data_IF_697662770592
#
_entry.id   IF_697662770592
#
_cell.length_a   1.000
_cell.length_b   1.000
_cell.length_c   1.000
_cell.angle_alpha   90.00
_cell.angle_beta   90.00
_cell.angle_gamma   90.00
#
_symmetry.space_group_name_H-M   'P 1'
#
loop_
_entity.id
_entity.type
_entity.pdbx_description
1 polymer ?
#
# COMPACT_ATOMS: atom_id res chain seq x y z
N UNK A 1 -0.56 -18.78 -5.62
CA UNK A 1 -0.12 -19.08 -6.87
C UNK A 1 1.53 -18.34 -6.41
N UNK A 2 2.82 -19.41 -6.57
CA UNK A 2 3.87 -18.61 -6.37
C UNK A 2 5.07 -18.97 -7.77
N UNK A 3 5.47 -17.54 -8.64
CA UNK A 3 6.05 -17.74 -9.82
C UNK A 3 7.54 -17.73 -8.94
N UNK A 4 8.37 -18.82 -9.99
CA UNK A 4 10.03 -17.93 -9.68
C UNK A 4 9.90 -16.41 -10.63
N UNK A 5 11.06 -15.96 -10.11
CA UNK A 5 11.13 -14.51 -10.74
C UNK A 5 12.03 -14.57 -11.89
N UNK A 6 12.37 -15.90 -12.69
CA UNK A 6 12.56 -15.79 -14.35
C UNK A 6 11.11 -16.41 -14.64
N UNK A 7 9.86 -16.42 -14.25
CA UNK A 7 8.91 -16.70 -14.52
C UNK A 7 8.62 -18.41 -15.27
N UNK A 8 10.04 -19.10 -15.25
CA UNK A 8 9.77 -20.36 -15.80
C UNK A 8 9.16 -21.47 -14.77
N UNK A 9 9.02 -21.37 -13.74
CA UNK A 9 8.05 -21.85 -12.88
C UNK A 9 7.20 -21.51 -11.89
N UNK A 10 5.74 -22.33 -12.03
CA UNK A 10 4.80 -21.70 -11.35
C UNK A 10 4.42 -22.91 -10.28
N UNK A 11 4.23 -22.78 -8.52
CA UNK A 11 3.65 -23.63 -7.69
C UNK A 11 2.38 -23.16 -7.78
N UNK A 12 1.81 -24.00 -7.55
CA UNK A 12 -0.32 -23.51 -7.30
C UNK A 12 -1.05 -24.77 -6.64
N UNK A 13 -1.25 -25.24 -5.74
CA UNK A 13 -1.19 -23.40 -4.98
C UNK A 13 0.05 -23.34 -3.92
N UNK A 14 0.30 -22.14 -3.80
CA UNK A 14 1.57 -22.43 -2.90
C UNK A 14 1.58 -22.06 -1.30
N UNK A 15 0.32 -21.45 -1.06
CA UNK A 15 0.08 -20.94 -0.02
C UNK A 15 -1.82 -20.88 0.12
N UNK A 16 -2.66 -21.16 1.14
CA UNK A 16 -3.85 -21.41 1.16
C UNK A 16 -4.16 -20.76 2.33
N UNK A 17 -4.99 -19.38 2.85
CA UNK A 17 -5.08 -18.85 4.01
C UNK A 17 -6.64 -19.57 4.56
N UNK A 18 -6.83 -20.18 5.53
CA UNK A 18 -7.67 -21.01 6.02
C UNK A 18 -8.57 -20.06 6.68
N UNK A 19 -9.86 -20.62 5.84
CA UNK A 19 -11.32 -19.47 6.74
C UNK A 19 -11.38 -18.65 5.79
N UNK A 20 -11.45 -18.09 4.70
CA UNK A 20 -11.04 -17.02 3.80
C UNK A 20 -12.59 -17.65 3.03
N UNK A 21 -13.35 -17.01 3.55
CA UNK A 21 -14.83 -17.68 3.26
C UNK A 21 -15.71 -17.44 1.89
N UNK A 22 -14.95 -17.01 0.90
CA UNK A 22 -15.82 -16.63 -0.12
C UNK A 22 -15.31 -16.69 -1.74
N UNK A 23 -14.42 -18.20 -2.06
CA UNK A 23 -13.55 -18.01 -3.05
C UNK A 23 -13.42 -16.81 -3.69
N UNK A 24 -13.25 -15.50 -3.68
CA UNK A 24 -12.50 -14.18 -4.00
C UNK A 24 -12.16 -13.58 -2.85
N UNK A 25 -10.86 -13.81 -3.02
CA UNK A 25 -9.95 -12.85 -1.73
C UNK A 25 -9.96 -11.71 -2.68
N UNK A 26 -10.23 -10.58 -2.74
CA UNK A 26 -10.08 -9.49 -2.72
C UNK A 26 -9.20 -8.79 -1.97
N UNK A 27 -8.29 -8.14 -1.86
CA UNK A 27 -7.17 -7.19 -1.13
C UNK A 27 -5.74 -7.13 -1.74
N UNK A 28 -4.94 -6.74 -0.62
CA UNK A 28 -3.32 -6.53 -1.41
C UNK A 28 -2.42 -7.39 -0.75
N UNK A 29 -1.03 -7.29 -1.34
CA UNK A 29 -0.17 -8.21 -0.98
C UNK A 29 1.14 -7.23 -0.67
N UNK A 30 2.09 -7.20 0.38
CA UNK A 30 3.11 -6.81 0.47
C UNK A 30 4.01 -7.79 0.99
N UNK A 31 5.41 -7.46 0.44
CA UNK A 31 6.42 -8.24 1.24
C UNK A 31 7.14 -7.50 2.32
N UNK A 32 6.94 -7.49 3.48
CA UNK A 32 7.64 -6.83 4.43
C UNK A 32 9.34 -6.41 3.97
N UNK A 33 9.55 -4.91 4.22
CA UNK A 33 10.50 -4.27 3.58
C UNK A 33 11.83 -3.92 5.26
N UNK A 34 10.71 -4.14 6.45
CA UNK A 34 11.08 -3.16 7.47
C UNK A 34 12.06 -4.42 8.25
N UNK A 35 11.53 -5.71 8.25
CA UNK A 35 11.62 -6.87 9.44
C UNK A 35 11.32 -7.20 10.30
N UNK A 36 9.97 -5.78 10.93
CA UNK A 36 8.91 -5.75 11.69
C UNK A 36 8.41 -6.95 11.96
N UNK A 37 8.09 -7.74 10.67
CA UNK A 37 7.39 -9.03 10.19
C UNK A 37 8.17 -9.85 9.51
N UNK A 38 9.58 -9.89 9.94
CA UNK A 38 10.12 -11.26 9.68
C UNK A 38 10.90 -11.53 7.88
N UNK A 39 10.50 -9.77 7.27
CA UNK A 39 10.45 -10.25 5.90
C UNK A 39 9.07 -11.09 5.12
N UNK A 40 7.93 -11.44 5.89
CA UNK A 40 7.26 -12.70 5.39
C UNK A 40 6.42 -11.76 3.98
N UNK A 41 5.49 -12.48 3.61
CA UNK A 41 4.72 -11.63 3.02
C UNK A 41 3.21 -11.51 3.48
N UNK A 42 3.12 -9.94 3.34
CA UNK A 42 1.48 -9.92 4.19
C UNK A 42 0.37 -9.58 3.30
N UNK A 43 -0.83 -10.43 3.46
CA UNK A 43 -1.97 -10.41 3.06
C UNK A 43 -3.07 -9.52 3.51
N UNK A 44 -3.73 -8.76 3.01
CA UNK A 44 -4.98 -8.07 3.49
C UNK A 44 -6.03 -8.74 2.76
N UNK A 45 -7.03 -8.62 3.60
CA UNK A 45 -8.20 -9.13 2.54
C UNK A 45 -9.35 -8.07 2.71
N UNK A 46 -10.31 -7.70 2.02
CA UNK A 46 -11.40 -7.55 1.69
C UNK A 46 -12.87 -7.51 3.54
N UNK A 47 -12.29 -8.79 3.41
CA UNK A 47 -13.09 -9.29 4.75
C UNK A 47 -12.76 -8.86 6.04
N UNK A 48 -11.52 -8.59 6.08
CA UNK A 48 -10.85 -7.48 7.31
C UNK A 48 -9.55 -8.98 8.13
N UNK A 49 -9.60 -9.53 7.19
CA UNK A 49 -8.54 -10.58 7.72
C UNK A 49 -6.90 -10.07 7.57
N UNK A 50 -5.61 -10.27 7.94
CA UNK A 50 -4.38 -9.65 8.05
C UNK A 50 -3.28 -11.23 8.26
N UNK A 51 -2.71 -11.41 7.32
CA UNK A 51 -2.31 -12.74 7.95
C UNK A 51 -0.95 -12.11 6.71
N UNK A 52 0.25 -12.99 7.81
CA UNK A 52 1.56 -13.16 7.45
C UNK A 52 1.72 -14.50 6.56
N UNK A 53 2.68 -14.67 5.76
CA UNK A 53 2.96 -16.01 5.20
C UNK A 53 4.60 -15.79 5.18
N UNK A 54 4.92 -16.96 5.47
CA UNK A 54 6.66 -17.24 5.33
C UNK A 54 6.79 -17.82 4.40
N UNK A 55 8.72 -17.55 3.98
CA UNK A 55 9.03 -18.14 2.37
C UNK A 55 8.54 -19.56 2.33
N UNK A 56 8.36 -20.20 3.07
CA UNK A 56 7.65 -21.73 3.14
C UNK A 56 6.28 -21.67 2.77
N UNK A 57 5.60 -20.63 2.27
CA UNK A 57 3.83 -20.67 2.02
C UNK A 57 3.07 -20.70 2.87
N UNK A 58 3.54 -20.96 4.62
CA UNK A 58 2.84 -21.30 5.92
C UNK A 58 1.94 -19.62 6.17
N UNK A 59 0.95 -19.50 5.87
CA UNK A 59 0.39 -18.35 6.58
C UNK A 59 0.09 -18.43 7.63
N UNK A 60 -0.24 -17.65 8.96
CA UNK A 60 -0.52 -17.43 10.05
C UNK A 60 -1.28 -15.94 10.17
N UNK A 61 -2.96 -16.09 10.66
CA UNK A 61 -3.26 -14.93 11.32
C UNK A 61 -2.75 -14.35 11.94
N UNK A 62 -2.78 -12.86 11.62
CA UNK A 62 -2.03 -11.90 12.60
C UNK A 62 -3.29 -11.19 13.24
N UNK A 63 -4.46 -10.90 12.38
CA UNK A 63 -5.71 -10.21 13.43
C UNK A 63 -7.05 -10.24 12.00
N UNK A 64 -8.04 -10.61 12.71
CA UNK A 64 -9.13 -10.51 12.24
C UNK A 64 -10.66 -9.44 12.44
N UNK A 65 -10.70 -8.44 11.20
CA UNK A 65 -11.89 -7.84 11.68
C UNK A 65 -12.77 -7.48 11.13
N UNK A 66 -13.51 -8.25 11.19
CA UNK A 66 -14.93 -8.56 10.40
C UNK A 66 -15.52 -7.87 9.88
N UNK A 67 -16.05 -7.01 9.06
CA UNK A 67 -16.56 -6.26 8.00
C UNK A 67 -15.91 -4.95 7.70
N UNK A 68 -14.56 -5.33 8.14
CA UNK A 68 -13.67 -4.32 7.23
C UNK A 68 -12.83 -3.91 6.11
N UNK A 69 -13.47 -3.27 5.05
CA UNK A 69 -12.89 -3.53 3.93
C UNK A 69 -11.52 -3.26 3.49
N UNK A 70 -10.51 -3.96 3.96
CA UNK A 70 -8.91 -3.36 3.83
C UNK A 70 -8.56 -3.34 2.14
N UNK A 71 -7.53 -2.55 1.89
CA UNK A 71 -7.14 -3.03 0.56
C UNK A 71 -5.45 -2.72 0.89
N UNK A 72 -4.94 -1.12 -0.12
CA UNK A 72 -3.76 -0.79 -0.01
C UNK A 72 -3.00 -1.18 1.35
N UNK A 73 -1.66 -1.48 1.01
CA UNK A 73 -1.35 -1.73 2.85
C UNK A 73 0.47 -1.33 2.65
N UNK A 74 1.10 -1.38 3.31
CA UNK A 74 2.65 -1.36 3.65
C UNK A 74 2.84 -1.44 4.86
N UNK A 75 4.20 -1.97 5.23
CA UNK A 75 4.53 -1.90 6.36
C UNK A 75 6.04 -0.92 6.61
N UNK A 76 5.38 -0.22 7.62
CA UNK A 76 6.00 0.97 8.53
C UNK A 76 8.18 0.66 8.89
N UNK A 77 8.58 1.33 8.60
CA UNK A 77 9.63 1.43 9.53
C UNK A 77 9.86 1.26 11.04
N UNK A 78 10.63 0.66 11.79
CA UNK A 78 10.46 1.10 13.56
C UNK A 78 11.36 2.02 13.80
N UNK A 79 10.55 3.38 13.38
CA UNK A 79 11.70 4.47 13.54
C UNK A 79 10.48 5.37 14.20
N UNK A 80 10.06 5.60 15.53
CA UNK A 80 8.99 6.78 16.15
C UNK A 80 8.90 8.00 16.06
N UNK A 81 10.13 8.43 15.77
CA UNK A 81 10.75 9.90 15.76
C UNK A 81 10.40 10.54 14.33
N UNK A 82 10.19 9.61 13.36
CA UNK A 82 9.61 9.90 12.25
C UNK A 82 8.14 9.27 11.65
N UNK A 83 7.43 8.28 12.10
CA UNK A 83 6.40 7.90 12.05
C UNK A 83 5.49 7.39 13.00
N UNK A 84 5.86 7.91 14.57
CA UNK A 84 5.24 8.18 15.47
C UNK A 84 4.45 6.72 16.36
N UNK A 85 3.36 6.55 16.28
CA UNK A 85 2.17 5.47 16.63
C UNK A 85 2.37 4.67 15.53
N UNK A 86 2.91 4.77 14.15
CA UNK A 86 2.47 4.36 13.07
C UNK A 86 4.04 3.39 12.65
N UNK A 87 5.05 3.58 13.60
CA UNK A 87 6.44 2.97 13.29
C UNK A 87 6.52 1.17 14.04
N UNK A 88 7.05 0.60 13.50
CA UNK A 88 6.88 -0.80 13.46
C UNK A 88 5.81 -1.51 13.07
N UNK A 89 5.02 -1.36 12.48
CA UNK A 89 3.63 -1.85 12.31
C UNK A 89 3.07 -1.81 10.69
N UNK A 90 2.15 -2.59 10.22
CA UNK A 90 1.04 -2.70 9.06
C UNK A 90 0.35 -1.26 9.26
N UNK A 91 0.33 -0.44 8.13
CA UNK A 91 -0.73 0.49 8.02
C UNK A 91 -1.58 -0.19 6.32
N UNK A 92 -2.62 -0.44 6.61
CA UNK A 92 -3.71 -0.71 5.78
C UNK A 92 -4.91 0.61 5.45
N UNK A 93 -5.20 0.55 4.66
CA UNK A 93 -6.79 1.46 4.19
C UNK A 93 -7.74 0.59 4.14
N UNK A 94 -8.48 1.41 4.80
CA UNK A 94 -10.12 1.05 4.76
C UNK A 94 -11.02 1.57 4.25
N UNK A 95 -11.02 1.72 2.74
CA UNK A 95 -12.05 2.71 1.92
C UNK A 95 -13.20 2.94 2.09
N UNK A 96 -13.74 1.87 2.36
CA UNK A 96 -15.30 1.75 2.69
C UNK A 96 -15.64 2.62 3.63
N UNK A 97 -14.76 2.33 4.77
CA UNK A 97 -15.11 2.71 6.27
C UNK A 97 -14.55 4.30 6.62
N UNK A 98 -13.47 4.87 5.52
CA UNK A 98 -12.63 5.95 5.36
C UNK A 98 -11.81 5.95 6.03
N UNK A 99 -10.69 5.28 6.65
CA UNK A 99 -10.23 4.97 7.41
C UNK A 99 -8.75 4.15 7.48
N UNK A 100 -7.56 4.47 8.29
CA UNK A 100 -6.44 3.60 7.98
C UNK A 100 -6.21 3.26 9.05
N UNK A 101 -6.18 1.59 8.79
CA UNK A 101 -5.91 1.14 10.05
C UNK A 101 -4.26 0.51 10.49
N UNK A 102 -3.93 0.75 11.69
CA UNK A 102 -2.24 0.17 12.31
C UNK A 102 -2.41 -0.81 12.83
N UNK A 103 -1.61 -1.99 12.21
CA UNK A 103 -2.15 -3.16 13.08
C UNK A 103 -0.42 -3.80 13.79
N UNK A 104 -0.13 -3.70 14.94
CA UNK A 104 1.28 -4.17 15.57
C UNK A 104 1.27 -5.71 15.16
N UNK A 105 2.93 -6.25 15.13
CA UNK A 105 3.05 -7.95 15.10
C UNK A 105 2.52 -8.41 15.94
N UNK A 106 1.79 -7.80 17.19
CA UNK A 106 1.00 -8.77 18.03
C UNK A 106 -0.34 -9.16 18.07
N UNK A 107 -0.65 -8.68 16.55
CA UNK A 107 -2.40 -8.26 16.27
C UNK A 107 -3.32 -7.10 17.01
N UNK A 108 -2.56 -6.65 17.68
CA UNK A 108 -2.95 -5.10 18.32
C UNK A 108 -3.63 -4.07 17.71
N UNK A 109 -4.87 -3.37 17.20
CA UNK A 109 -5.30 -2.94 16.07
C UNK A 109 -5.30 -1.58 16.92
N UNK A 110 -5.76 -0.34 16.00
CA UNK A 110 -5.96 1.12 16.19
C UNK A 110 -5.99 2.02 14.66
N UNK A 111 -7.21 2.63 14.73
CA UNK A 111 -7.55 3.19 13.62
C UNK A 111 -7.38 4.66 13.45
N UNK A 112 -7.13 5.36 12.42
CA UNK A 112 -7.45 6.98 12.37
C UNK A 112 -8.40 7.14 10.86
N UNK A 113 -8.67 8.02 11.54
CA UNK A 113 -9.76 8.87 10.50
C UNK A 113 -9.00 10.34 9.77
N UNK A 114 -8.74 10.14 8.47
CA UNK A 114 -8.56 11.79 8.13
C UNK A 114 -9.68 12.18 7.06
N UNK A 115 -10.52 11.28 7.19
CA UNK A 115 -11.75 11.84 5.41
C UNK A 115 -11.56 11.35 4.71
N UNK A 116 -10.23 10.52 4.45
CA UNK A 116 -9.63 10.16 2.96
C UNK A 116 -10.13 8.56 3.36
N UNK A 117 -10.88 8.09 1.78
CA UNK A 117 -10.97 6.69 1.70
C UNK A 117 -9.81 5.87 0.91
N UNK A 118 -8.90 5.35 1.94
CA UNK A 118 -7.84 5.00 1.60
C UNK A 118 -8.03 3.98 0.42
N UNK A 119 -7.37 3.91 -0.84
CA UNK A 119 -7.57 2.83 -1.60
C UNK A 119 -6.27 1.91 -1.56
N UNK A 120 -5.02 2.87 -1.96
CA UNK A 120 -3.78 2.46 -1.76
C UNK A 120 -2.53 3.53 -0.85
N UNK A 121 -1.73 2.69 -0.53
CA UNK A 121 -0.23 3.16 0.23
C UNK A 121 0.60 2.79 -0.24
N UNK A 122 1.24 3.91 -0.14
CA UNK A 122 2.91 3.60 -0.22
C UNK A 122 3.58 4.18 0.40
N UNK A 123 5.30 4.26 0.70
CA UNK A 123 6.11 5.57 1.56
C UNK A 123 7.05 5.78 0.61
N UNK A 124 6.89 7.45 0.43
CA UNK A 124 7.84 8.22 -0.28
C UNK A 124 9.46 7.61 -0.44
N UNK A 125 9.55 6.50 -1.34
CA UNK A 125 11.25 6.21 -1.33
C UNK A 125 12.16 7.28 -1.94
N UNK A 126 13.40 7.34 -0.97
CA UNK A 126 14.41 8.88 -1.73
C UNK A 126 14.69 8.30 -3.32
N UNK A 127 14.88 9.27 -4.07
CA UNK A 127 15.40 8.46 -5.67
C UNK A 127 14.55 8.27 -6.00
N UNK A 128 13.40 7.52 -5.65
CA UNK A 128 12.74 6.57 -6.77
C UNK A 128 11.30 7.47 -7.66
N UNK A 129 11.07 6.90 -8.37
CA UNK A 129 10.05 7.91 -9.41
C UNK A 129 8.69 7.33 -8.84
N UNK A 130 7.58 8.18 -8.77
CA UNK A 130 5.95 7.78 -8.28
C UNK A 130 5.72 7.47 -9.42
N UNK A 131 5.01 5.84 -10.03
CA UNK A 131 3.55 5.99 -10.81
C UNK A 131 2.65 5.83 -9.72
N UNK A 132 1.78 6.41 -10.46
CA UNK A 132 -0.36 6.10 -10.22
C UNK A 132 -0.61 5.36 -11.39
N UNK A 133 -1.77 4.54 -11.44
CA UNK A 133 -2.58 4.02 -12.18
C UNK A 133 -4.04 5.26 -12.05
N UNK A 134 -4.56 6.01 -12.90
CA UNK A 134 -5.33 6.52 -13.21
C UNK A 134 -6.35 5.65 -13.99
N UNK A 135 -7.21 4.57 -13.51
CA UNK A 135 -7.92 3.66 -13.92
C UNK A 135 -9.16 4.44 -14.80
N UNK A 136 -9.59 5.76 -14.43
CA UNK A 136 -11.20 5.74 -15.46
C UNK A 136 -10.07 6.57 -16.47
N UNK A 137 -8.70 6.94 -16.56
CA UNK A 137 -8.19 7.28 -17.51
C UNK A 137 -7.65 6.72 -18.54
N UNK A 138 -7.43 5.07 -18.16
CA UNK A 138 -6.68 4.23 -18.85
C UNK A 138 -5.29 4.60 -18.93
N UNK A 139 -4.45 5.17 -18.16
CA UNK A 139 -2.99 5.46 -17.89
C UNK A 139 -2.54 5.66 -17.05
N UNK A 140 -1.30 5.08 -17.23
CA UNK A 140 -0.10 5.06 -15.99
C UNK A 140 0.53 6.49 -16.01
N UNK A 141 0.53 7.35 -15.10
CA UNK A 141 0.81 8.64 -14.59
C UNK A 141 2.36 8.40 -14.05
N UNK A 142 3.58 9.47 -14.15
CA UNK A 142 4.61 9.02 -13.37
C UNK A 142 5.43 10.60 -13.16
N UNK A 143 6.19 10.57 -11.83
CA UNK A 143 6.22 11.79 -11.42
C UNK A 143 7.24 11.40 -11.17
N UNK A 144 9.07 12.26 -11.30
CA UNK A 144 10.05 12.31 -11.20
C UNK A 144 10.46 12.23 -9.73
N UNK A 145 11.60 11.31 -9.09
CA UNK A 145 11.55 10.95 -7.89
C UNK A 145 12.07 12.63 -7.16
N UNK A 146 13.00 13.41 -7.95
CA UNK A 146 13.01 14.58 -7.30
C UNK A 146 12.56 15.93 -7.01
N UNK A 147 11.32 15.30 -7.24
CA UNK A 147 10.00 16.39 -6.76
C UNK A 147 9.51 15.98 -5.32
N UNK A 148 10.02 14.73 -4.87
CA UNK A 148 9.07 14.17 -3.69
C UNK A 148 10.32 14.03 -2.61
N UNK A 149 12.14 14.79 -2.92
CA UNK A 149 12.93 14.83 -2.17
C UNK A 149 13.27 15.53 -0.81
N UNK A 150 12.01 16.31 -0.86
CA UNK A 150 11.69 17.56 0.69
C UNK A 150 11.21 16.47 1.80
N UNK A 151 9.86 15.44 1.18
CA UNK A 151 9.27 14.98 2.04
C UNK A 151 9.39 13.12 1.73
N UNK A 152 10.43 12.71 0.98
CA UNK A 152 11.31 11.47 1.41
C UNK A 152 11.07 10.67 2.64
N UNK A 153 10.34 9.60 2.26
CA UNK A 153 9.91 9.07 3.71
C UNK A 153 8.54 9.15 4.41
N UNK A 154 8.01 10.07 4.20
CA UNK A 154 6.26 10.14 4.68
C UNK A 154 5.60 9.17 3.55
N UNK A 155 4.47 9.19 3.49
CA UNK A 155 3.54 7.62 3.55
C UNK A 155 2.78 8.92 2.16
N UNK A 156 2.36 8.13 1.34
CA UNK A 156 1.31 8.50 -0.18
C UNK A 156 0.24 7.75 0.40
N UNK A 157 -1.04 8.32 0.73
CA UNK A 157 -2.54 7.79 0.58
C UNK A 157 -3.07 7.56 -0.92
N UNK A 158 -3.81 7.28 -1.60
CA UNK A 158 -4.58 7.00 -2.75
C UNK A 158 -5.70 6.90 -2.75
N UNK A 159 -6.69 8.03 -2.89
CA UNK A 159 -8.31 8.21 -2.72
C UNK A 159 -8.68 7.77 -4.15
N UNK A 160 -9.91 6.28 -4.34
CA UNK A 160 -9.98 6.41 -5.44
C UNK A 160 -11.39 6.68 -6.29
N UNK A 161 -11.94 7.33 -4.97
CA UNK A 161 -13.59 7.76 -5.49
C UNK A 161 -13.52 8.63 -6.62
N UNK A 162 -14.51 8.47 -7.71
CA UNK A 162 -14.50 8.96 -9.01
C UNK A 162 -14.94 10.65 -8.76
N UNK A 163 -15.78 11.01 -7.48
CA UNK A 163 -15.87 12.36 -7.57
C UNK A 163 -15.03 13.04 -6.79
N UNK A 164 -13.68 12.39 -5.91
CA UNK A 164 -12.72 13.07 -4.82
C UNK A 164 -11.94 12.61 -4.86
N UNK A 165 -11.55 11.55 -6.34
CA UNK A 165 -9.90 11.14 -6.69
C UNK A 165 -8.25 11.66 -6.42
N UNK A 166 -7.68 11.77 -5.53
CA UNK A 166 -6.57 12.45 -4.62
C UNK A 166 -5.35 11.66 -4.14
N UNK A 167 -4.49 12.52 -3.97
CA UNK A 167 -3.35 11.90 -3.62
C UNK A 167 -3.04 12.79 -2.05
N UNK A 168 -2.84 12.17 -1.19
CA UNK A 168 -2.34 12.51 0.24
C UNK A 168 -1.21 12.27 0.79
N UNK A 169 -0.20 13.27 1.70
CA UNK A 169 0.91 12.71 2.01
C UNK A 169 -0.04 12.86 3.52
N UNK A 170 0.42 11.64 4.35
CA UNK A 170 0.83 11.47 5.92
C UNK A 170 1.97 11.37 6.18
N UNK A 171 2.19 12.37 7.05
CA UNK A 171 3.47 12.27 8.28
C UNK A 171 3.42 12.72 9.43
N UNK A 172 4.30 12.05 10.34
CA UNK A 172 4.17 12.64 12.08
C UNK A 172 5.33 13.56 12.10
N UNK A 173 4.68 14.74 13.03
CA UNK A 173 4.59 16.04 13.11
C UNK A 173 5.79 16.27 14.87
N UNK A 174 5.88 15.37 15.13
CA UNK A 174 6.16 15.09 16.58
C UNK A 174 5.16 14.81 17.35
N UNK A 175 4.14 15.37 17.30
CA UNK A 175 2.92 14.91 18.22
C UNK A 175 1.90 14.50 17.86
N UNK A 176 1.52 14.92 16.26
CA UNK A 176 0.30 14.08 16.14
C UNK A 176 0.43 13.43 14.00
N UNK A 177 -0.41 12.67 13.87
CA UNK A 177 -0.22 12.90 12.67
C UNK A 177 -1.06 13.38 11.61
N UNK A 178 -0.51 13.74 10.67
CA UNK A 178 -1.25 15.10 9.72
C UNK A 178 -1.36 14.28 8.40
N UNK A 179 -2.81 14.29 7.79
CA UNK A 179 -3.04 14.12 6.26
C UNK A 179 -3.29 15.56 5.46
N UNK A 180 -2.32 15.95 4.94
CA UNK A 180 -2.56 16.34 3.53
C UNK A 180 -2.72 16.56 1.85
N UNK A 181 -3.83 17.37 1.81
CA UNK A 181 -3.53 16.84 0.08
C UNK A 181 -2.53 17.46 -0.77
N UNK A 182 -1.93 16.61 -1.36
CA UNK A 182 -1.18 17.27 -2.51
C UNK A 182 -1.81 18.29 -3.35
N UNK A 183 -0.82 18.91 -3.67
CA UNK A 183 -1.84 20.40 -4.18
C UNK A 183 -2.04 19.72 -5.65
N UNK A 184 -3.35 20.40 -6.40
CA UNK A 184 -4.10 20.07 -7.40
C UNK A 184 -3.08 20.91 -8.29
N UNK A 185 -2.55 20.47 -9.39
CA UNK A 185 -1.94 20.78 -10.79
C UNK A 185 -3.07 20.97 -11.75
N UNK A 186 -2.59 22.15 -12.65
CA UNK A 186 -4.03 22.18 -13.98
C UNK A 186 -4.15 20.88 -14.62
N UNK A 187 -3.17 19.99 -14.58
CA UNK A 187 -3.04 18.78 -15.16
C UNK A 187 -3.81 17.52 -14.39
N UNK A 188 -4.33 17.74 -12.99
CA UNK A 188 -4.72 16.80 -12.03
C UNK A 188 -6.36 16.71 -12.42
N UNK A 189 -6.80 17.52 -13.14
CA UNK A 189 -8.42 17.32 -13.74
C UNK A 189 -8.27 16.45 -14.80
N UNK A 190 -7.44 15.85 -15.08
CA UNK A 190 -6.99 14.79 -16.30
C UNK A 190 -6.94 13.32 -15.32
N UNK A 191 -6.86 13.41 -13.56
CA UNK A 191 -6.95 12.31 -13.50
C UNK A 191 -7.93 11.86 -12.76
N UNK A 192 -8.83 11.04 -12.92
CA UNK A 192 -10.34 10.39 -13.17
C UNK A 192 -10.45 9.49 -12.14
N UNK A 193 -9.28 8.57 -11.49
CA UNK A 193 -9.94 7.57 -10.87
C UNK A 193 -8.34 6.98 -10.00
N UNK A 194 -7.87 6.99 -9.44
CA UNK A 194 -6.29 6.74 -8.91
C UNK A 194 -6.97 5.34 -7.75
N UNK A 195 -6.16 3.98 -8.72
CA UNK A 195 -6.45 3.05 -8.54
C UNK A 195 -5.00 2.37 -7.72
N UNK A 196 -3.70 2.28 -8.03
CA UNK A 196 -2.83 2.17 -7.49
C UNK A 196 -1.50 2.93 -7.69
N UNK A 197 -0.78 3.24 -6.37
CA UNK A 197 0.37 3.98 -6.60
C UNK A 197 1.66 3.32 -6.13
N UNK A 198 2.68 3.70 -6.35
CA UNK A 198 4.26 3.07 -6.12
C UNK A 198 5.58 3.71 -6.44
N UNK A 199 6.61 3.25 -6.01
CA UNK A 199 7.57 4.03 -6.02
C UNK A 199 8.49 2.90 -6.80
N UNK A 200 9.01 3.42 -7.83
CA UNK A 200 10.08 2.27 -8.07
C UNK A 200 11.33 3.21 -8.61
N UNK A 201 12.42 2.41 -8.80
CA UNK A 201 13.89 2.87 -8.97
C UNK A 201 13.86 3.00 -10.52
N UNK A 202 14.71 3.94 -10.94
CA UNK A 202 15.03 3.85 -12.58
C UNK A 202 15.72 2.63 -13.07
N UNK A 203 15.76 1.95 -12.87
CA UNK A 203 16.40 0.58 -12.96
C UNK A 203 15.21 -0.12 -13.54
N UNK A 204 13.62 -0.26 -13.08
CA UNK A 204 13.25 -1.00 -13.29
C UNK A 204 11.98 -0.67 -14.77
N UNK A 205 12.81 0.55 -15.12
CA UNK A 205 11.49 1.38 -16.60
C UNK A 205 12.64 1.40 -17.23
N UNK A 206 13.82 0.96 -17.72
CA UNK A 206 14.17 0.59 -18.92
C UNK A 206 14.26 -0.95 -19.47
N UNK A 207 12.58 -1.05 -19.74
CA UNK A 207 12.03 -2.38 -20.71
C UNK A 207 12.42 -0.90 -22.39
N UNK A 208 13.14 -2.00 -23.25
CA UNK A 208 13.21 -1.18 -24.67
C UNK A 208 11.58 -1.66 -25.24
N UNK A 209 10.82 -0.51 -25.26
CA UNK A 209 9.61 -0.78 -26.32
C UNK A 209 10.46 -1.29 -27.52
N UNK A 210 10.12 -2.40 -27.94
CA UNK A 210 10.14 -2.96 -29.32
C UNK A 210 9.45 -1.90 -30.11
N UNK A 211 10.12 -1.01 -31.31
CA UNK A 211 8.58 -0.52 -31.85
C UNK A 211 8.31 -1.92 -32.42
N UNK A 212 6.48 -1.43 -32.78
CA UNK A 212 5.69 -2.64 -33.03
C UNK A 212 5.86 -1.49 -34.62
#
# INVERSE_FOLDING_TARGET
>A
ARISADGTSISNPWCDLPGSSNGLMRGSLYVDRTGAFDGDLIAVTTDGEVWRVDAAGNPTMITDMPGVHLEGMVTVPDAPARYGPLAGKIIAGAEQQGRLYAISPDGTTTYYEFGVNVEDIDIIAPYENFFGVNYGGHTLLGVPGPQFAAIAGDIVLAQETASASSLWRLYWTGTELVAEQFPLSADSALVQQWEHVTFAGAGIVEVPLDPI
#
